data_IF_095383836827
#
_entry.id   IF_095383836827
#
_cell.length_a   1.000
_cell.length_b   1.000
_cell.length_c   1.000
_cell.angle_alpha   90.00
_cell.angle_beta   90.00
_cell.angle_gamma   90.00
#
_symmetry.space_group_name_H-M   'P 1'
#
loop_
_entity.id
_entity.type
_entity.pdbx_description
1 polymer ?
#
# COMPACT_ATOMS: atom_id res chain seq x y z
N UNK A 1 2.12 32.94 9.65
CA UNK A 1 2.37 31.46 9.75
C UNK A 1 3.57 31.61 8.51
N UNK A 2 4.88 31.19 8.90
CA UNK A 2 5.79 31.87 7.97
C UNK A 2 6.46 30.28 7.86
N UNK A 3 6.81 30.30 6.30
CA UNK A 3 7.35 28.61 5.77
C UNK A 3 8.57 28.58 5.54
N UNK A 4 9.36 29.27 6.70
CA UNK A 4 10.95 29.29 6.77
C UNK A 4 11.81 28.15 6.14
N UNK A 5 11.41 26.99 5.74
CA UNK A 5 11.75 25.88 5.48
C UNK A 5 11.71 25.41 4.36
N UNK A 6 11.33 26.59 3.25
CA UNK A 6 10.76 26.48 2.20
C UNK A 6 11.61 26.97 1.02
N UNK A 7 12.62 27.43 1.86
CA UNK A 7 13.31 28.46 0.20
C UNK A 7 15.19 27.59 0.18
N UNK A 8 15.18 26.29 0.74
CA UNK A 8 16.68 25.47 0.54
C UNK A 8 15.87 24.10 -0.03
N UNK A 9 14.48 23.87 -0.74
CA UNK A 9 13.94 22.77 -1.10
C UNK A 9 13.57 23.14 -2.33
N UNK A 10 13.90 22.09 -3.60
CA UNK A 10 13.82 21.89 -5.31
C UNK A 10 12.08 21.78 -5.29
N UNK A 11 11.21 22.28 -6.01
CA UNK A 11 9.92 21.70 -6.31
C UNK A 11 9.95 20.53 -7.26
N UNK A 12 8.76 20.23 -6.87
CA UNK A 12 8.58 18.59 -7.81
C UNK A 12 7.91 19.29 -8.83
N UNK A 13 8.42 19.43 -9.99
CA UNK A 13 7.60 19.03 -11.41
C UNK A 13 6.70 17.55 -11.92
N UNK A 14 5.38 18.15 -11.39
CA UNK A 14 4.35 16.73 -11.81
C UNK A 14 3.27 17.39 -13.26
N UNK A 15 2.68 16.52 -13.90
CA UNK A 15 1.76 16.63 -14.37
C UNK A 15 2.36 16.12 -15.91
N UNK A 16 1.63 16.83 -17.17
CA UNK A 16 2.19 16.02 -18.45
C UNK A 16 3.22 17.03 -18.87
N UNK A 17 4.05 16.51 -19.53
CA UNK A 17 5.11 17.29 -20.13
C UNK A 17 4.86 18.37 -20.91
N UNK A 18 3.33 18.62 -21.32
CA UNK A 18 2.95 20.23 -22.51
C UNK A 18 2.84 21.05 -21.16
N UNK A 19 2.33 20.52 -19.90
CA UNK A 19 1.74 21.56 -18.78
C UNK A 19 2.32 20.99 -17.28
N UNK A 20 3.22 21.84 -17.31
CA UNK A 20 4.19 21.50 -15.86
C UNK A 20 3.25 22.32 -14.98
N UNK A 21 3.40 21.33 -13.64
CA UNK A 21 2.72 21.96 -12.31
C UNK A 21 3.84 21.95 -10.99
N UNK A 22 4.29 22.91 -10.73
CA UNK A 22 5.15 22.75 -9.35
C UNK A 22 4.54 22.78 -8.28
N UNK A 23 4.99 21.72 -7.62
CA UNK A 23 4.90 21.57 -6.39
C UNK A 23 5.24 21.28 -5.37
N UNK A 24 5.52 22.57 -3.98
CA UNK A 24 6.25 22.10 -3.20
C UNK A 24 6.54 21.33 -1.97
N UNK A 25 7.19 20.66 -1.64
CA UNK A 25 7.07 19.25 -1.03
C UNK A 25 6.64 19.51 0.39
N UNK A 26 6.62 20.39 1.18
CA UNK A 26 6.09 20.79 2.12
C UNK A 26 4.35 20.54 2.75
N UNK A 27 3.86 20.62 1.45
CA UNK A 27 2.37 20.31 1.67
C UNK A 27 1.58 19.34 1.07
N UNK A 28 2.22 18.27 1.14
CA UNK A 28 1.57 17.13 0.09
C UNK A 28 2.52 16.04 0.74
N UNK A 29 1.40 15.36 0.88
CA UNK A 29 1.64 13.53 1.04
C UNK A 29 1.65 12.53 0.00
N UNK A 30 2.23 11.51 0.15
CA UNK A 30 1.99 10.64 -0.64
C UNK A 30 0.50 9.95 -1.26
N UNK A 31 0.18 9.60 -2.05
CA UNK A 31 -1.26 8.66 -1.85
C UNK A 31 -0.49 7.47 -1.42
N UNK A 32 -1.73 6.63 -0.36
CA UNK A 32 -1.65 5.72 -0.05
C UNK A 32 -1.98 4.51 -0.90
N UNK A 33 -1.54 2.99 -0.71
CA UNK A 33 -1.44 2.42 -1.61
C UNK A 33 -0.83 1.91 -2.83
N UNK A 34 0.01 2.96 -3.05
CA UNK A 34 1.60 3.00 -4.16
C UNK A 34 2.27 1.90 -4.09
N UNK A 35 2.04 0.80 -5.16
CA UNK A 35 3.31 0.21 -4.80
C UNK A 35 4.60 0.82 -5.51
N UNK A 36 5.91 0.67 -4.39
CA UNK A 36 6.99 0.54 -5.30
C UNK A 36 7.57 -0.23 -6.24
N UNK A 37 7.93 0.12 -7.48
CA UNK A 37 8.22 -0.34 -8.60
C UNK A 37 9.48 -0.90 -8.75
N UNK A 38 10.54 0.35 -7.52
CA UNK A 38 11.80 -0.20 -8.30
C UNK A 38 12.19 -1.25 -7.27
N UNK A 39 13.40 -2.23 -7.54
CA UNK A 39 14.50 -2.82 -7.06
C UNK A 39 14.61 -1.91 -5.34
N UNK A 40 14.15 -3.00 -3.99
CA UNK A 40 15.12 -2.40 -2.89
C UNK A 40 16.60 -2.34 -2.55
N UNK A 41 16.75 -1.57 -1.53
CA UNK A 41 18.61 -2.02 -1.64
C UNK A 41 18.38 -3.04 -0.51
N UNK A 42 19.99 -3.49 -0.67
CA UNK A 42 20.11 -4.28 0.23
C UNK A 42 19.18 -4.46 1.98
N UNK A 43 20.36 -3.36 2.89
CA UNK A 43 19.12 -3.11 3.46
C UNK A 43 17.60 -3.02 3.94
N UNK A 44 16.94 -2.10 2.87
CA UNK A 44 15.62 -2.45 2.55
C UNK A 44 15.25 -3.97 2.41
N UNK A 45 15.81 -4.47 1.78
CA UNK A 45 15.53 -5.87 1.59
C UNK A 45 15.90 -7.00 2.73
N UNK A 46 16.71 -6.98 3.29
CA UNK A 46 16.87 -7.36 4.71
C UNK A 46 16.14 -6.91 5.46
N UNK A 47 15.72 -5.45 5.96
CA UNK A 47 14.40 -5.28 6.99
C UNK A 47 12.90 -5.86 6.30
N UNK A 48 12.47 -5.96 5.45
CA UNK A 48 11.40 -6.23 4.40
C UNK A 48 11.37 -7.66 4.91
N UNK A 49 12.44 -8.71 4.67
CA UNK A 49 12.58 -9.84 5.09
C UNK A 49 12.49 -10.06 6.45
N UNK A 50 12.97 -9.55 7.56
CA UNK A 50 12.26 -9.84 8.80
C UNK A 50 10.88 -9.29 9.17
N UNK A 51 10.72 -8.35 8.84
CA UNK A 51 9.11 -7.66 8.83
C UNK A 51 8.04 -8.83 8.34
N UNK A 52 8.42 -9.17 7.57
CA UNK A 52 7.55 -10.90 6.61
C UNK A 52 7.57 -11.49 6.96
N UNK A 53 8.82 -12.30 7.88
CA UNK A 53 8.79 -13.41 8.66
C UNK A 53 7.56 -13.65 9.61
N UNK A 54 6.50 -15.00 8.80
CA UNK A 54 5.33 -14.78 9.79
C UNK A 54 5.90 -16.15 10.64
N UNK A 55 5.10 -16.19 11.37
CA UNK A 55 5.31 -17.71 12.69
C UNK A 55 4.35 -18.37 11.90
N UNK A 56 4.43 -19.74 11.31
CA UNK A 56 3.51 -21.28 10.66
C UNK A 56 2.62 -20.62 11.66
N UNK A 57 3.02 -21.06 12.71
CA UNK A 57 1.61 -21.28 13.34
C UNK A 57 0.43 -19.85 13.23
N UNK A 58 1.04 -18.72 13.62
CA UNK A 58 -0.02 -18.07 13.58
C UNK A 58 -0.66 -17.35 12.00
N UNK A 59 0.71 -17.88 11.20
CA UNK A 59 -0.08 -18.09 9.69
C UNK A 59 -1.11 -19.14 9.54
N UNK A 60 -1.09 -20.01 9.50
CA UNK A 60 -1.90 -21.07 9.92
C UNK A 60 -3.24 -20.77 10.87
N UNK A 61 -3.35 -20.42 12.07
CA UNK A 61 -4.15 -19.65 12.53
C UNK A 61 -5.26 -18.67 11.70
N UNK A 62 -4.53 -17.77 10.95
CA UNK A 62 -5.29 -16.73 10.47
C UNK A 62 -5.79 -17.58 9.19
N UNK A 63 -5.10 -18.75 8.66
CA UNK A 63 -5.23 -18.85 7.45
C UNK A 63 -6.69 -20.07 7.72
N UNK A 64 -6.67 -20.34 9.16
CA UNK A 64 -8.03 -21.16 9.07
C UNK A 64 -8.77 -20.34 9.45
N UNK A 65 -8.67 -19.16 10.33
CA UNK A 65 -10.01 -17.73 10.20
C UNK A 65 -10.24 -17.20 9.07
N UNK A 66 -9.53 -16.94 8.23
CA UNK A 66 -9.66 -16.79 6.94
C UNK A 66 -10.83 -17.96 5.90
N UNK A 67 -10.35 -19.47 6.21
CA UNK A 67 -10.97 -20.28 5.94
C UNK A 67 -12.64 -20.09 6.61
N UNK A 68 -12.69 -20.47 7.88
CA UNK A 68 -13.83 -19.91 8.39
C UNK A 68 -14.56 -19.06 7.93
N UNK A 69 -14.01 -17.51 8.23
CA UNK A 69 -14.53 -16.97 7.86
C UNK A 69 -15.47 -16.66 5.96
N UNK A 70 -14.39 -17.33 5.34
CA UNK A 70 -14.47 -17.49 3.69
C UNK A 70 -15.53 -18.55 3.68
N UNK A 71 -15.75 -19.72 4.40
CA UNK A 71 -16.80 -20.71 4.56
C UNK A 71 -18.40 -19.97 5.09
N UNK A 72 -18.17 -18.84 5.86
CA UNK A 72 -19.33 -18.14 6.53
C UNK A 72 -19.88 -17.17 5.29
N UNK A 73 -18.68 -16.34 4.29
CA UNK A 73 -18.89 -15.45 3.63
C UNK A 73 -19.37 -16.12 1.89
N UNK A 74 -19.23 -17.30 2.29
CA UNK A 74 -19.66 -17.89 0.96
C UNK A 74 -21.06 -18.82 1.14
N UNK A 75 -21.07 -19.24 2.44
CA UNK A 75 -22.56 -19.54 2.79
C UNK A 75 -23.61 -18.54 2.52
N UNK A 76 -22.86 -17.38 3.21
CA UNK A 76 -24.45 -16.03 3.03
C UNK A 76 -23.84 -15.31 1.20
N UNK A 77 -23.34 -15.77 0.85
CA UNK A 77 -23.23 -15.16 -0.78
C UNK A 77 -23.30 -16.40 -2.08
N UNK A 78 -23.29 -17.41 -1.58
CA UNK A 78 -23.52 -18.55 -2.12
C UNK A 78 -25.05 -18.40 -2.35
N UNK A 79 -25.49 -18.46 -1.09
CA UNK A 79 -27.39 -18.12 -1.34
C UNK A 79 -28.07 -16.86 -2.24
N UNK A 80 -27.06 -15.99 -2.35
CA UNK A 80 -26.95 -14.62 -3.07
C UNK A 80 -26.77 -14.86 -5.12
N UNK A 81 -25.69 -15.91 -4.89
CA UNK A 81 -25.08 -16.03 -6.29
C UNK A 81 -25.28 -17.11 -6.87
N UNK A 82 -25.71 -18.13 -6.28
CA UNK A 82 -26.02 -19.19 -6.95
C UNK A 82 -26.59 -19.10 -8.16
N UNK A 83 -27.45 -18.03 -8.19
CA UNK A 83 -28.48 -17.47 -9.67
C UNK A 83 -27.91 -16.92 -10.50
N UNK A 84 -26.37 -16.08 -10.68
CA UNK A 84 -26.14 -15.59 -11.91
C UNK A 84 -24.43 -15.78 -12.01
N UNK A 85 -24.51 -17.15 -13.08
CA UNK A 85 -23.63 -17.25 -13.91
C UNK A 85 -21.76 -17.96 -13.09
#
# INVERSE_FOLDING_TARGET
MTFSYSTEFPCINVGNPKQRIYLRLEIYDLVSLQRYAKSLYIIQRSSQVEKSRQNPKESLSVLSYLSILHYVSSTAFTTIFISIC
#
